data_IF_685262779976
#
_entry.id   IF_685262779976
#
_cell.length_a   1.000
_cell.length_b   1.000
_cell.length_c   1.000
_cell.angle_alpha   90.00
_cell.angle_beta   90.00
_cell.angle_gamma   90.00
#
_symmetry.space_group_name_H-M   'P 1'
#
loop_
_entity.id
_entity.type
_entity.pdbx_description
1 polymer ?
#
# COMPACT_ATOMS: atom_id res chain seq x y z
N UNK A 1 39.85 -7.80 -19.73
CA UNK A 1 40.06 -9.40 -19.49
C UNK A 1 38.68 -9.59 -19.19
N UNK A 2 37.82 -9.18 -20.56
CA UNK A 2 35.92 -9.60 -20.41
C UNK A 2 35.41 -10.74 -19.97
N UNK A 3 36.41 -12.41 -19.98
CA UNK A 3 36.19 -13.09 -19.65
C UNK A 3 36.14 -13.70 -18.00
N UNK A 4 36.82 -12.51 -17.39
CA UNK A 4 36.74 -12.64 -15.72
C UNK A 4 35.52 -11.94 -15.06
N UNK A 5 34.87 -11.56 -15.94
CA UNK A 5 33.33 -10.59 -15.56
C UNK A 5 32.65 -11.79 -14.83
N UNK A 6 32.11 -11.89 -13.44
CA UNK A 6 31.15 -12.73 -12.34
C UNK A 6 30.02 -11.85 -12.28
N UNK A 7 29.10 -12.93 -12.52
CA UNK A 7 27.91 -12.58 -11.80
C UNK A 7 28.24 -12.17 -10.21
N UNK A 8 28.76 -12.44 -9.35
CA UNK A 8 28.80 -12.25 -8.14
C UNK A 8 30.17 -10.93 -7.81
N UNK A 9 30.58 -10.69 -8.63
CA UNK A 9 31.20 -9.14 -8.32
C UNK A 9 30.68 -7.99 -7.81
N UNK A 10 31.53 -7.72 -7.22
CA UNK A 10 31.06 -6.46 -6.25
C UNK A 10 31.38 -5.04 -7.77
N UNK A 11 31.72 -5.06 -9.42
CA UNK A 11 31.49 -4.38 -10.00
C UNK A 11 30.43 -4.25 -10.90
N UNK A 12 29.36 -5.76 -10.11
CA UNK A 12 27.88 -5.52 -11.14
C UNK A 12 27.08 -4.84 -10.33
N UNK A 13 28.02 -3.71 -9.72
CA UNK A 13 26.47 -2.98 -8.55
C UNK A 13 26.58 -1.36 -9.21
N UNK A 14 28.05 -1.39 -10.06
CA UNK A 14 27.92 0.05 -10.61
C UNK A 14 28.08 0.32 -11.98
N UNK A 15 27.91 1.55 -12.21
CA UNK A 15 27.65 1.76 -13.92
C UNK A 15 26.82 0.57 -14.48
N UNK A 16 25.11 0.72 -14.07
CA UNK A 16 24.24 0.45 -14.61
C UNK A 16 23.14 1.43 -15.36
N UNK A 17 23.07 1.10 -16.72
CA UNK A 17 22.14 1.86 -17.01
C UNK A 17 21.05 2.12 -17.01
N UNK A 18 20.04 3.22 -16.80
CA UNK A 18 19.02 3.06 -16.44
C UNK A 18 18.20 2.02 -17.14
N UNK A 19 17.63 1.22 -16.97
CA UNK A 19 16.40 0.29 -17.81
C UNK A 19 14.98 0.95 -18.34
N UNK A 20 14.69 0.68 -20.06
CA UNK A 20 14.35 1.77 -20.60
C UNK A 20 12.73 1.00 -20.03
N UNK A 21 12.30 -0.46 -19.90
CA UNK A 21 11.59 -0.48 -19.36
C UNK A 21 11.55 -1.82 -18.56
N UNK A 22 10.21 -2.15 -17.37
CA UNK A 22 10.79 -3.31 -16.22
C UNK A 22 9.48 -4.55 -17.13
N UNK A 23 10.16 -5.21 -17.12
CA UNK A 23 9.70 -7.12 -17.83
C UNK A 23 9.00 -7.74 -16.53
N UNK A 24 7.48 -8.01 -16.84
CA UNK A 24 6.77 -8.75 -15.54
C UNK A 24 7.53 -9.90 -15.50
N UNK A 25 7.63 -10.31 -14.16
CA UNK A 25 8.10 -12.13 -13.97
C UNK A 25 6.91 -12.77 -12.86
N UNK A 26 6.38 -13.93 -13.21
CA UNK A 26 5.69 -14.75 -12.40
C UNK A 26 6.96 -15.00 -11.18
N UNK A 27 6.23 -15.10 -9.85
CA UNK A 27 6.91 -15.49 -8.75
C UNK A 27 7.01 -17.32 -8.62
N UNK A 28 7.84 -17.53 -8.31
CA UNK A 28 7.76 -19.27 -7.98
C UNK A 28 6.33 -19.40 -6.95
N UNK A 29 5.99 -19.08 -6.17
CA UNK A 29 5.53 -19.02 -4.90
C UNK A 29 3.92 -17.39 -5.05
N UNK A 30 3.04 -17.90 -5.06
CA UNK A 30 2.20 -16.60 -4.82
C UNK A 30 2.84 -15.52 -3.48
N UNK A 31 2.84 -14.33 -3.01
CA UNK A 31 3.35 -13.84 -2.55
C UNK A 31 1.72 -12.69 -1.88
N UNK A 32 1.63 -13.04 -0.55
CA UNK A 32 -0.03 -13.19 -0.41
C UNK A 32 0.22 -12.13 0.55
N UNK A 33 -0.55 -11.36 0.92
CA UNK A 33 -0.85 -10.08 2.02
C UNK A 33 -1.23 -10.53 3.26
N UNK A 34 -1.15 -9.74 3.88
CA UNK A 34 -1.61 -10.20 5.35
C UNK A 34 -2.92 -10.11 6.18
N UNK A 35 -3.25 -10.42 6.79
CA UNK A 35 -4.97 -10.11 7.71
C UNK A 35 -4.02 -8.91 8.98
N UNK A 36 -5.35 -8.27 8.79
CA UNK A 36 -5.05 -7.11 10.05
C UNK A 36 -5.40 -7.20 10.98
N UNK A 37 -5.13 -6.52 12.23
CA UNK A 37 -5.55 -6.50 13.66
C UNK A 37 -5.52 -5.25 13.70
N UNK A 38 -6.55 -4.78 14.73
CA UNK A 38 -6.12 -3.43 15.07
C UNK A 38 -6.54 -3.29 16.92
N UNK A 39 -6.91 -4.10 17.65
CA UNK A 39 -6.68 -4.40 19.08
C UNK A 39 -6.25 -5.74 19.49
N UNK A 40 -6.07 -5.70 20.89
CA UNK A 40 -5.53 -6.91 21.29
C UNK A 40 -6.52 -7.94 21.24
N UNK A 41 -8.37 -7.85 21.20
CA UNK A 41 -9.24 -8.48 21.17
C UNK A 41 -8.93 -9.37 19.81
N UNK A 42 -8.83 -8.61 18.82
CA UNK A 42 -8.82 -9.56 17.62
C UNK A 42 -7.46 -10.42 17.07
N UNK A 43 -6.42 -10.15 18.05
CA UNK A 43 -5.60 -10.62 18.15
C UNK A 43 -5.71 -12.26 19.02
N UNK A 44 -6.15 -12.12 20.35
CA UNK A 44 -6.87 -13.01 20.98
C UNK A 44 -7.76 -13.99 20.03
N UNK A 45 -8.70 -13.72 18.95
CA UNK A 45 -9.79 -13.82 18.41
C UNK A 45 -8.64 -14.66 16.88
N UNK A 46 -7.47 -14.40 16.85
CA UNK A 46 -6.62 -14.94 15.62
C UNK A 46 -6.12 -16.34 16.55
N UNK A 47 -5.93 -16.06 17.59
CA UNK A 47 -4.88 -17.48 18.37
C UNK A 47 -6.30 -18.67 18.78
N UNK A 48 -7.95 -18.08 19.15
CA UNK A 48 -8.79 -18.72 19.29
C UNK A 48 -9.11 -19.75 17.62
N UNK A 49 -8.91 -18.81 16.29
CA UNK A 49 -8.89 -19.48 15.10
C UNK A 49 -7.91 -20.59 15.04
N UNK A 50 -6.90 -20.09 15.03
CA UNK A 50 -5.93 -21.37 15.30
C UNK A 50 -6.00 -22.30 15.96
N UNK A 51 -6.55 -22.49 17.53
CA UNK A 51 -6.66 -23.62 18.49
C UNK A 51 -7.29 -24.34 17.77
N UNK A 52 -8.70 -24.13 17.07
CA UNK A 52 -9.85 -24.62 16.65
C UNK A 52 -9.36 -25.44 15.51
N UNK A 53 -8.16 -24.76 14.85
CA UNK A 53 -7.81 -25.50 13.83
C UNK A 53 -6.55 -26.89 14.03
N UNK A 54 -6.30 -26.73 15.11
CA UNK A 54 -4.52 -26.94 15.47
C UNK A 54 -5.31 -27.49 17.02
N UNK A 55 -6.02 -28.07 17.16
CA UNK A 55 -6.54 -28.57 18.66
C UNK A 55 -5.01 -29.66 19.47
N UNK A 56 -5.12 -28.91 20.82
CA UNK A 56 -4.04 -29.56 21.52
C UNK A 56 -2.84 -29.98 21.32
N UNK A 57 -2.16 -28.01 20.35
CA UNK A 57 -0.47 -27.99 20.16
C UNK A 57 -0.60 -26.92 20.78
N UNK A 58 0.30 -26.74 21.49
CA UNK A 58 1.18 -25.41 22.11
C UNK A 58 1.63 -24.26 20.83
N UNK A 59 1.00 -23.26 20.51
CA UNK A 59 1.21 -23.01 19.77
C UNK A 59 2.37 -21.56 20.38
N UNK A 60 3.74 -21.41 19.40
CA UNK A 60 4.54 -20.25 20.16
C UNK A 60 4.36 -19.28 18.59
N UNK A 61 4.73 -18.49 18.73
CA UNK A 61 4.45 -17.19 17.85
C UNK A 61 5.85 -16.56 17.63
N UNK A 62 6.39 -15.85 16.79
CA UNK A 62 7.05 -15.41 16.31
C UNK A 62 6.50 -13.97 15.97
N UNK A 63 7.34 -13.20 16.76
CA UNK A 63 6.92 -11.62 16.14
C UNK A 63 7.93 -10.52 15.74
N UNK A 64 7.79 -10.23 14.65
CA UNK A 64 8.96 -9.00 13.96
C UNK A 64 8.10 -8.05 13.97
N UNK A 65 8.69 -6.80 13.55
CA UNK A 65 8.87 -5.50 13.13
C UNK A 65 8.12 -5.39 11.72
N UNK A 66 6.88 -4.74 11.34
CA UNK A 66 6.29 -4.91 10.20
C UNK A 66 6.71 -3.36 9.45
N UNK A 67 7.79 -4.06 8.89
CA UNK A 67 8.39 -2.80 8.10
C UNK A 67 7.71 -2.05 6.86
N UNK A 68 7.88 -1.10 6.92
CA UNK A 68 6.66 -0.07 5.99
C UNK A 68 8.35 -0.24 4.79
N UNK A 69 7.78 -0.53 3.85
CA UNK A 69 8.74 -0.63 3.00
C UNK A 69 7.93 -1.82 1.04
N UNK A 70 8.90 -1.50 0.29
CA UNK A 70 8.86 -2.63 -0.77
C UNK A 70 9.64 -3.81 -0.66
N UNK A 71 8.73 -4.83 -0.19
CA UNK A 71 9.49 -6.24 -0.41
C UNK A 71 9.08 -6.93 -1.94
N UNK A 72 9.83 -7.95 -1.91
CA UNK A 72 10.74 -7.97 -3.22
C UNK A 72 10.95 -9.70 -3.02
N UNK A 73 10.70 -10.54 -4.16
CA UNK A 73 11.58 -11.72 -4.34
C UNK A 73 12.89 -11.96 -4.76
N UNK A 74 13.94 -12.68 -3.72
CA UNK A 74 15.61 -12.73 -4.37
C UNK A 74 15.49 -14.01 -4.65
N UNK A 75 15.83 -14.62 -5.87
CA UNK A 75 16.19 -15.93 -6.19
C UNK A 75 17.80 -16.16 -6.58
N UNK A 76 18.13 -17.06 -5.88
CA UNK A 76 18.92 -17.51 -6.55
C UNK A 76 19.34 -19.03 -6.75
N UNK A 77 20.67 -18.99 -7.56
CA UNK A 77 20.69 -20.24 -8.16
C UNK A 77 22.24 -20.47 -7.66
N UNK A 78 22.27 -21.86 -7.24
CA UNK A 78 23.91 -22.69 -6.55
C UNK A 78 24.70 -21.54 -5.85
N UNK A 79 23.34 -20.55 -5.04
CA UNK A 79 24.14 -19.68 -4.41
C UNK A 79 24.22 -18.38 -4.74
N UNK A 80 24.47 -17.90 -5.88
CA UNK A 80 24.36 -16.75 -7.07
C UNK A 80 23.20 -16.04 -7.17
N UNK A 81 23.01 -14.99 -7.05
CA UNK A 81 22.07 -14.12 -7.10
C UNK A 81 21.54 -13.92 -8.70
N UNK A 82 20.68 -14.46 -8.90
CA UNK A 82 19.91 -14.33 -10.68
C UNK A 82 18.74 -13.14 -11.06
N UNK A 83 17.98 -13.09 -10.14
CA UNK A 83 16.56 -12.53 -10.46
C UNK A 83 16.25 -11.92 -8.59
N UNK A 84 15.57 -10.68 -9.08
CA UNK A 84 15.08 -10.03 -7.68
C UNK A 84 13.88 -8.82 -8.52
N UNK A 85 12.44 -9.58 -8.19
CA UNK A 85 11.12 -8.70 -8.19
C UNK A 85 10.39 -8.41 -7.35
N UNK A 86 9.86 -7.21 -7.48
CA UNK A 86 8.61 -6.30 -6.86
C UNK A 86 7.48 -7.52 -6.34
N UNK A 87 6.65 -7.14 -5.80
CA UNK A 87 5.01 -8.00 -5.04
C UNK A 87 4.18 -7.92 -6.77
N UNK A 88 4.10 -6.75 -7.16
CA UNK A 88 2.87 -6.51 -8.55
C UNK A 88 1.62 -6.76 -7.46
N UNK A 89 0.72 -8.41 -7.96
CA UNK A 89 -0.27 -8.23 -8.09
C UNK A 89 -0.31 -9.67 -7.07
N UNK A 90 1.05 -10.06 -6.87
CA UNK A 90 1.34 -11.44 -5.46
C UNK A 90 1.48 -12.15 -6.55
N UNK A 91 1.02 -12.55 -7.83
CA UNK A 91 1.80 -14.07 -8.88
C UNK A 91 2.57 -13.13 -9.43
N UNK A 92 2.41 -12.28 -10.00
CA UNK A 92 3.43 -11.87 -10.86
C UNK A 92 4.04 -9.94 -10.39
N UNK A 93 4.75 -9.67 -10.45
CA UNK A 93 5.78 -8.50 -10.46
C UNK A 93 6.41 -7.93 -11.33
N UNK A 94 7.44 -6.94 -11.20
CA UNK A 94 8.38 -6.21 -11.74
C UNK A 94 9.61 -6.92 -11.65
N UNK A 95 10.53 -7.21 -12.66
CA UNK A 95 12.09 -7.55 -12.04
C UNK A 95 12.81 -6.48 -12.27
N UNK A 96 13.56 -6.37 -10.83
CA UNK A 96 14.30 -5.44 -11.01
C UNK A 96 15.52 -5.28 -10.35
N UNK A 97 16.51 -6.58 -10.99
CA UNK A 97 17.37 -7.10 -10.44
C UNK A 97 18.35 -5.92 -10.51
N UNK A 98 18.52 -5.56 -11.52
CA UNK A 98 19.77 -4.39 -11.57
C UNK A 98 19.82 -3.15 -10.53
N UNK A 99 18.21 -2.89 -10.06
CA UNK A 99 18.43 -2.19 -9.19
C UNK A 99 18.72 -2.65 -7.48
N UNK A 100 18.51 -4.12 -7.63
CA UNK A 100 18.44 -4.60 -6.28
C UNK A 100 19.87 -4.81 -5.94
N UNK A 101 20.51 -5.11 -7.12
CA UNK A 101 21.96 -5.28 -7.02
C UNK A 101 23.06 -4.06 -6.12
N UNK A 102 22.23 -2.92 -6.36
CA UNK A 102 23.04 -1.80 -5.86
C UNK A 102 22.83 -1.81 -4.04
N UNK A 103 22.37 -2.40 -3.63
CA UNK A 103 21.56 -2.65 -2.36
C UNK A 103 22.98 -3.65 -1.46
N UNK A 104 23.79 -2.70 -0.56
CA UNK A 104 25.09 -3.03 -0.82
C UNK A 104 25.03 -4.42 0.75
N UNK A 105 23.71 -4.41 1.01
CA UNK A 105 22.72 -5.13 2.43
C UNK A 105 22.58 -6.84 1.36
N UNK A 106 22.21 -6.49 0.49
CA UNK A 106 21.73 -7.83 -0.53
C UNK A 106 22.78 -8.52 -0.88
N UNK A 107 22.98 -9.78 -0.51
CA UNK A 107 24.34 -10.12 -0.44
C UNK A 107 24.28 -11.18 -2.25
N UNK A 108 25.17 -10.58 -3.22
CA UNK A 108 25.11 -11.58 -4.33
C UNK A 108 25.82 -12.89 -4.90
N UNK A 109 26.43 -13.38 -3.47
CA UNK A 109 26.62 -14.61 -3.20
C UNK A 109 26.01 -14.87 -1.95
N UNK A 110 25.31 -16.37 -1.67
CA UNK A 110 25.54 -16.99 -0.37
C UNK A 110 26.25 -17.30 0.06
N UNK A 111 26.85 -17.43 1.40
CA UNK A 111 27.61 -18.13 2.18
C UNK A 111 27.25 -19.51 2.75
N UNK A 112 28.12 -20.20 3.34
CA UNK A 112 27.95 -21.57 3.89
C UNK A 112 27.86 -22.85 3.13
N UNK A 113 27.64 -23.94 4.26
CA UNK A 113 28.13 -25.21 3.28
C UNK A 113 26.71 -25.82 3.06
N UNK A 114 25.70 -25.33 3.38
CA UNK A 114 24.11 -26.18 3.18
C UNK A 114 22.94 -25.18 2.15
N UNK A 115 23.82 -24.38 1.36
CA UNK A 115 22.81 -23.43 0.29
C UNK A 115 21.98 -24.23 -0.91
N UNK A 116 20.80 -24.40 -0.38
CA UNK A 116 20.09 -25.15 -1.73
C UNK A 116 20.40 -24.70 -3.10
N UNK A 117 20.24 -25.52 -3.59
CA UNK A 117 20.55 -25.32 -5.26
C UNK A 117 19.68 -24.08 -6.21
N UNK A 118 18.71 -23.89 -5.50
CA UNK A 118 17.85 -23.10 -5.57
C UNK A 118 17.04 -22.30 -4.52
N UNK A 119 16.86 -20.70 -3.79
CA UNK A 119 16.35 -20.40 -3.02
C UNK A 119 15.86 -18.97 -3.72
N UNK A 120 14.44 -19.09 -3.25
CA UNK A 120 13.76 -17.43 -3.18
C UNK A 120 13.88 -17.01 -1.95
N UNK A 121 14.29 -16.05 -1.88
CA UNK A 121 14.01 -15.31 -0.32
C UNK A 121 13.08 -13.93 -0.76
N UNK A 122 12.34 -13.92 0.65
CA UNK A 122 11.53 -12.77 0.64
C UNK A 122 11.43 -11.89 1.41
N UNK A 123 11.85 -10.44 1.60
CA UNK A 123 12.04 -9.32 2.09
C UNK A 123 11.59 -7.92 2.37
N UNK A 124 11.51 -6.89 3.08
CA UNK A 124 11.46 -5.68 2.81
C UNK A 124 12.65 -4.88 2.32
N UNK A 125 12.85 -4.02 1.35
CA UNK A 125 13.61 -3.11 1.20
C UNK A 125 12.98 -1.59 1.52
N UNK A 126 13.88 -1.02 2.65
CA UNK A 126 12.96 0.06 2.79
C UNK A 126 14.05 1.41 3.05
N UNK A 127 13.74 2.58 3.14
CA UNK A 127 14.72 3.67 3.18
C UNK A 127 14.57 4.35 4.78
N UNK A 128 15.68 4.63 5.07
CA UNK A 128 16.05 4.99 6.45
C UNK A 128 15.45 6.49 6.43
N UNK A 129 14.62 6.84 7.57
CA UNK A 129 14.26 7.90 8.13
C UNK A 129 15.44 9.44 7.62
N UNK A 130 16.68 9.27 8.19
CA UNK A 130 17.58 9.91 8.03
C UNK A 130 18.10 9.81 6.36
N UNK A 131 18.00 9.27 5.58
CA UNK A 131 18.41 8.90 3.90
C UNK A 131 17.20 9.39 3.35
N UNK A 132 15.95 9.39 3.52
CA UNK A 132 14.69 10.02 2.95
C UNK A 132 15.11 11.59 3.39
N UNK A 133 15.34 11.90 4.73
CA UNK A 133 15.49 13.80 4.77
C UNK A 133 16.44 13.82 3.90
N UNK A 134 17.53 13.32 3.73
CA UNK A 134 18.79 14.19 2.51
C UNK A 134 17.90 13.58 1.56
N UNK A 135 17.83 12.56 0.80
CA UNK A 135 17.06 12.71 -0.32
C UNK A 135 16.22 14.22 -0.93
N UNK A 136 15.16 14.18 0.20
CA UNK A 136 13.66 15.09 0.61
C UNK A 136 15.08 16.87 0.22
N UNK A 137 16.00 17.10 0.85
CA UNK A 137 16.63 18.09 0.87
C UNK A 137 17.27 18.07 -0.69
N UNK A 138 17.91 17.42 -1.15
CA UNK A 138 18.57 17.15 -2.40
C UNK A 138 17.23 17.38 -3.47
N UNK A 139 16.14 17.00 -3.04
CA UNK A 139 14.92 17.63 -4.25
C UNK A 139 14.78 18.16 -4.82
N UNK A 140 14.90 19.29 -2.65
CA UNK A 140 13.88 20.37 -2.87
C UNK A 140 15.46 21.68 -3.73
N UNK A 141 16.52 21.57 -3.47
CA UNK A 141 17.85 22.29 -4.42
C UNK A 141 17.76 21.78 -5.23
N UNK A 142 16.37 21.33 -6.37
CA UNK A 142 16.73 21.05 -7.86
C UNK A 142 14.93 21.10 -7.79
N UNK A 143 14.21 21.84 -7.12
CA UNK A 143 12.84 22.21 -7.50
C UNK A 143 12.00 21.15 -7.89
N UNK A 144 12.41 19.47 -7.51
CA UNK A 144 11.64 18.52 -8.08
C UNK A 144 10.17 18.20 -6.61
N UNK A 145 9.28 17.67 -7.26
CA UNK A 145 8.36 17.07 -6.06
C UNK A 145 8.96 16.13 -4.98
N UNK A 146 8.36 16.49 -3.59
CA UNK A 146 8.98 15.79 -2.56
C UNK A 146 8.47 14.52 -3.09
N UNK A 147 8.84 13.13 -1.99
CA UNK A 147 8.43 12.06 -2.11
C UNK A 147 7.61 12.23 -0.70
N UNK A 148 6.19 11.24 -0.64
CA UNK A 148 5.36 11.51 0.86
C UNK A 148 5.64 10.49 1.68
N UNK A 149 5.56 9.47 1.48
CA UNK A 149 6.26 8.40 2.35
C UNK A 149 7.49 7.25 1.83
N UNK A 150 7.87 6.43 2.71
CA UNK A 150 8.75 5.12 2.46
C UNK A 150 7.97 4.28 1.91
N UNK A 151 6.87 4.20 1.19
CA UNK A 151 6.27 2.66 1.13
C UNK A 151 5.61 1.92 0.05
N UNK A 152 6.88 2.59 -0.77
CA UNK A 152 5.83 1.71 -1.89
C UNK A 152 6.71 0.05 -2.58
N UNK A 153 5.92 -0.90 -1.96
CA UNK A 153 5.29 -2.29 -2.10
C UNK A 153 5.83 -3.80 -1.98
N UNK A 154 5.15 -4.20 -1.19
CA UNK A 154 5.40 -5.63 -0.43
C UNK A 154 5.16 -7.15 -0.84
N UNK A 155 5.54 -7.91 -0.72
CA UNK A 155 5.94 -9.37 -0.29
C UNK A 155 5.40 -11.24 -0.80
N UNK A 156 5.72 -11.82 -0.67
CA UNK A 156 6.32 -13.23 0.01
C UNK A 156 6.45 -14.57 -0.16
N UNK A 157 6.69 -15.40 0.24
CA UNK A 157 7.34 -16.74 0.02
C UNK A 157 6.25 -18.10 0.15
N UNK A 158 6.83 -19.17 -0.16
CA UNK A 158 8.18 -20.32 -0.21
C UNK A 158 7.63 -21.69 -0.55
N UNK A 159 8.80 -22.55 -1.54
CA UNK A 159 7.93 -23.87 -1.81
C UNK A 159 9.55 -24.74 -1.74
N UNK A 160 9.51 -25.95 -1.08
CA UNK A 160 10.95 -26.94 -1.26
C UNK A 160 10.61 -28.58 -1.61
N UNK A 161 11.46 -29.47 -2.23
CA UNK A 161 11.27 -30.46 -2.59
C UNK A 161 11.06 -31.66 -1.79
N UNK A 162 11.68 -31.28 -1.13
CA UNK A 162 11.13 -32.59 0.12
C UNK A 162 10.35 -32.11 1.68
N UNK A 163 9.14 -32.45 1.81
CA UNK A 163 8.39 -31.61 2.60
C UNK A 163 8.98 -32.42 4.28
N UNK A 164 9.52 -33.13 4.51
CA UNK A 164 9.85 -34.27 5.64
C UNK A 164 11.43 -33.79 6.60
N UNK A 165 11.68 -32.45 5.66
CA UNK A 165 12.91 -31.78 6.33
C UNK A 165 11.89 -30.23 6.87
N UNK A 166 11.21 -30.07 5.68
CA UNK A 166 10.09 -29.00 6.60
C UNK A 166 9.47 -28.86 7.93
N UNK A 167 9.27 -30.17 7.50
CA UNK A 167 7.82 -30.68 8.64
C UNK A 167 8.84 -29.99 10.09
N UNK A 168 10.22 -30.33 10.67
CA UNK A 168 10.73 -30.26 12.03
C UNK A 168 11.13 -28.79 12.34
N UNK A 169 11.07 -27.70 11.17
CA UNK A 169 11.56 -26.55 11.17
C UNK A 169 10.87 -25.74 12.23
N UNK A 170 11.29 -24.92 12.65
CA UNK A 170 11.01 -23.50 13.40
C UNK A 170 11.12 -21.98 13.02
N UNK A 171 10.37 -21.00 12.54
CA UNK A 171 11.07 -19.79 11.78
C UNK A 171 12.01 -18.89 12.12
N UNK A 172 11.69 -19.21 13.62
CA UNK A 172 13.18 -18.70 14.16
C UNK A 172 14.28 -19.20 13.44
N UNK A 173 14.29 -20.90 13.65
CA UNK A 173 15.29 -21.46 12.93
C UNK A 173 15.55 -20.60 11.44
N UNK A 174 14.83 -20.61 10.30
CA UNK A 174 14.95 -20.24 9.14
C UNK A 174 15.43 -18.85 9.31
N UNK A 175 15.02 -17.71 10.15
CA UNK A 175 15.47 -16.21 10.21
C UNK A 175 16.96 -16.61 10.44
N UNK A 176 17.37 -17.16 11.56
CA UNK A 176 19.04 -17.64 11.96
C UNK A 176 19.85 -18.20 10.71
N UNK A 177 18.91 -19.06 10.27
CA UNK A 177 19.64 -20.10 8.94
C UNK A 177 19.73 -18.73 7.75
N UNK A 178 18.85 -17.68 7.95
CA UNK A 178 18.91 -16.59 6.58
C UNK A 178 20.41 -15.45 6.73
N UNK A 179 20.07 -15.07 8.23
CA UNK A 179 21.39 -14.74 8.90
C UNK A 179 22.83 -15.52 8.55
N UNK A 180 23.15 -16.58 8.92
CA UNK A 180 24.28 -17.65 8.69
C UNK A 180 24.51 -17.37 7.00
N UNK A 181 23.77 -17.33 6.40
CA UNK A 181 24.06 -17.35 4.83
C UNK A 181 24.28 -15.88 4.06
N UNK A 182 23.89 -15.18 4.97
CA UNK A 182 24.51 -13.37 5.02
C UNK A 182 23.35 -12.47 4.51
N UNK A 183 22.37 -12.81 5.01
CA UNK A 183 20.84 -11.87 5.00
C UNK A 183 21.06 -10.94 6.04
N UNK A 184 20.49 -9.76 6.02
CA UNK A 184 20.23 -8.58 7.15
C UNK A 184 18.83 -9.45 7.45
N UNK A 185 19.22 -10.07 9.08
CA UNK A 185 17.37 -10.04 9.71
C UNK A 185 17.85 -8.89 10.58
N UNK A 186 16.26 -8.41 10.74
CA UNK A 186 15.77 -7.96 12.03
C UNK A 186 16.55 -8.05 13.61
N UNK A 187 16.99 -7.21 14.17
CA UNK A 187 17.29 -7.73 15.36
C UNK A 187 16.36 -7.57 16.44
N UNK A 188 15.37 -6.97 16.01
CA UNK A 188 13.81 -6.49 16.87
C UNK A 188 12.73 -8.12 16.75
N UNK A 189 13.10 -9.25 16.81
CA UNK A 189 12.03 -10.42 16.85
C UNK A 189 12.19 -11.03 17.87
N UNK A 190 10.94 -11.50 18.45
CA UNK A 190 11.09 -12.19 19.30
C UNK A 190 9.74 -13.57 19.60
N UNK A 191 11.01 -14.79 19.87
CA UNK A 191 9.82 -15.64 20.12
C UNK A 191 8.95 -15.26 21.46
N UNK A 192 7.88 -15.51 21.32
CA UNK A 192 6.81 -15.31 22.02
C UNK A 192 5.77 -17.01 22.40
N UNK A 193 5.74 -17.05 23.65
CA UNK A 193 5.34 -18.67 24.29
C UNK A 193 4.15 -18.40 24.05
N UNK A 194 3.02 -17.61 23.74
CA UNK A 194 1.90 -17.67 23.47
C UNK A 194 1.42 -16.00 23.07
N UNK A 195 0.02 -16.04 22.61
CA UNK A 195 -0.35 -14.64 22.27
C UNK A 195 -0.47 -13.54 23.02
N UNK A 196 -0.46 -14.05 24.16
CA UNK A 196 -0.47 -12.67 25.66
C UNK A 196 0.88 -12.29 24.92
N UNK A 197 1.72 -13.19 25.35
CA UNK A 197 3.46 -12.33 24.77
C UNK A 197 3.09 -11.80 24.37
N UNK A 198 2.63 -12.17 22.38
CA UNK A 198 2.86 -11.69 21.54
C UNK A 198 2.52 -10.09 21.42
N UNK A 199 1.29 -10.16 22.42
CA UNK A 199 0.50 -9.03 22.87
C UNK A 199 1.50 -7.87 23.29
N UNK A 200 1.56 -8.12 24.50
CA UNK A 200 2.51 -7.53 25.18
C UNK A 200 3.82 -6.95 24.51
N UNK A 201 4.88 -7.88 23.87
CA UNK A 201 5.49 -7.17 23.20
C UNK A 201 5.34 -6.32 21.89
N UNK A 202 4.17 -6.90 21.26
CA UNK A 202 3.53 -5.53 20.30
C UNK A 202 3.35 -4.42 20.66
N UNK A 203 2.88 -4.51 21.51
CA UNK A 203 2.36 -2.76 22.39
C UNK A 203 3.69 -1.96 22.99
N UNK A 204 4.67 -2.51 23.55
CA UNK A 204 5.91 -2.01 23.68
C UNK A 204 6.57 -1.15 22.44
N UNK A 205 6.43 -1.64 21.37
CA UNK A 205 6.68 -1.15 20.39
C UNK A 205 5.89 0.13 19.44
N UNK A 206 4.40 0.36 20.09
CA UNK A 206 4.41 1.68 19.72
C UNK A 206 4.66 2.86 20.31
N UNK A 207 5.39 2.83 21.15
CA UNK A 207 6.31 4.09 22.09
C UNK A 207 7.84 3.88 21.43
N UNK A 208 8.12 2.89 21.56
CA UNK A 208 9.79 2.72 20.81
C UNK A 208 9.92 2.70 19.11
N UNK A 209 8.50 2.65 18.44
CA UNK A 209 8.94 2.66 17.04
C UNK A 209 9.73 4.25 16.80
N UNK A 210 9.42 5.70 17.74
CA UNK A 210 10.00 6.62 17.62
C UNK A 210 11.61 6.78 17.47
N UNK A 211 12.23 5.81 18.00
CA UNK A 211 13.72 5.15 18.59
C UNK A 211 14.10 4.66 16.90
N UNK A 212 13.54 4.22 15.98
CA UNK A 212 14.03 3.92 14.83
C UNK A 212 14.39 4.54 13.61
N UNK A 213 15.24 4.37 13.53
CA UNK A 213 15.88 4.92 11.88
C UNK A 213 14.61 4.60 10.31
N UNK A 214 13.73 4.09 10.48
CA UNK A 214 12.98 3.62 9.85
C UNK A 214 11.28 3.51 9.81
N UNK A 215 10.98 3.69 9.38
CA UNK A 215 9.16 3.46 9.40
C UNK A 215 8.47 1.89 9.60
N UNK A 216 7.93 2.32 10.74
CA UNK A 216 7.40 0.45 10.96
C UNK A 216 5.73 0.92 11.17
N UNK A 217 4.64 -0.08 10.62
CA UNK A 217 3.22 0.14 10.29
C UNK A 217 2.61 -1.14 11.76
N UNK A 218 3.32 -1.63 12.33
CA UNK A 218 2.93 -2.36 13.23
C UNK A 218 3.71 -3.53 13.40
N UNK A 219 3.30 -4.72 14.06
CA UNK A 219 3.77 -5.74 13.90
C UNK A 219 3.63 -6.90 13.39
N UNK A 220 4.37 -7.83 12.73
CA UNK A 220 3.55 -9.08 12.41
C UNK A 220 3.82 -10.52 13.32
N UNK A 221 2.73 -11.22 13.50
CA UNK A 221 2.82 -12.46 14.60
C UNK A 221 2.60 -13.39 13.88
N UNK A 222 3.27 -14.32 13.29
CA UNK A 222 3.36 -15.32 12.60
C UNK A 222 3.60 -17.07 13.86
N UNK A 223 2.59 -17.44 13.73
CA UNK A 223 3.07 -18.99 14.07
C UNK A 223 4.50 -19.51 14.25
N UNK A 224 4.98 -19.97 15.21
CA UNK A 224 6.89 -20.62 14.89
C UNK A 224 6.86 -21.62 14.02
N UNK A 225 5.99 -22.70 14.44
CA UNK A 225 5.89 -24.07 13.58
C UNK A 225 5.86 -23.95 12.13
N UNK A 226 6.65 -24.36 11.22
CA UNK A 226 6.47 -24.49 9.57
C UNK A 226 5.43 -25.54 9.51
N UNK A 227 5.20 -26.17 9.96
CA UNK A 227 4.90 -28.04 10.29
C UNK A 227 2.92 -27.45 10.26
N UNK A 228 2.50 -26.41 11.24
CA UNK A 228 1.57 -25.78 11.95
C UNK A 228 1.14 -24.76 10.51
N UNK A 229 1.75 -23.93 9.86
CA UNK A 229 1.56 -23.03 9.10
C UNK A 229 0.71 -24.22 7.58
N UNK A 230 1.30 -25.32 7.50
CA UNK A 230 0.95 -26.44 6.33
C UNK A 230 -0.24 -27.06 6.92
N UNK A 231 -0.43 -27.28 8.04
CA UNK A 231 -2.02 -27.19 8.61
C UNK A 231 -2.96 -26.45 8.41
N UNK A 232 -2.06 -25.35 9.11
CA UNK A 232 -3.28 -24.30 8.88
C UNK A 232 -3.91 -23.30 7.25
N UNK A 233 -2.86 -23.57 6.51
CA UNK A 233 -2.78 -23.11 5.08
C UNK A 233 -2.99 -21.72 4.95
N UNK A 234 -3.64 -21.21 3.69
CA UNK A 234 -4.10 -19.62 3.40
C UNK A 234 -5.61 -19.43 3.37
N UNK A 235 -6.23 -18.44 3.01
CA UNK A 235 -7.36 -17.77 2.53
C UNK A 235 -6.92 -17.43 0.89
N UNK A 236 -7.85 -17.46 0.51
CA UNK A 236 -7.74 -16.78 -0.98
C UNK A 236 -6.51 -15.66 -0.66
N UNK A 237 -6.70 -14.72 -0.01
CA UNK A 237 -5.34 -13.67 -0.12
C UNK A 237 -4.54 -13.05 0.80
N UNK A 238 -4.69 -14.00 2.61
CA UNK A 238 -3.80 -14.36 3.20
C UNK A 238 -3.71 -15.18 3.72
N UNK A 239 -2.20 -15.71 4.38
CA UNK A 239 -2.05 -16.88 5.11
C UNK A 239 -2.88 -16.90 6.39
N UNK A 240 -3.45 -18.01 7.12
CA UNK A 240 -4.50 -18.11 8.25
C UNK A 240 -3.71 -18.11 9.30
N UNK A 241 -2.08 -18.30 9.64
CA UNK A 241 -0.95 -18.78 10.24
C UNK A 241 -0.15 -17.14 10.15
N UNK A 242 -0.15 -16.49 10.09
CA UNK A 242 0.31 -15.15 10.37
C UNK A 242 -1.26 -13.79 10.31
N UNK A 243 -0.60 -12.80 11.16
CA UNK A 243 -1.34 -11.60 11.22
C UNK A 243 -0.59 -10.16 11.31
N UNK A 244 -1.16 -9.19 10.54
CA UNK A 244 -0.79 -7.77 10.94
C UNK A 244 -1.22 -7.13 12.24
N UNK A 245 -0.54 -6.83 13.55
CA UNK A 245 -1.07 -5.45 14.60
C UNK A 245 -0.25 -4.48 14.30
N UNK A 246 -1.69 -3.86 13.64
CA UNK A 246 -1.27 -2.52 13.14
C UNK A 246 -1.35 -1.55 14.13
N UNK A 247 -0.62 -0.83 14.17
CA UNK A 247 -0.63 0.35 15.59
C UNK A 247 -1.41 1.10 14.80
N UNK A 248 -2.09 1.68 16.40
CA UNK A 248 -3.50 2.61 16.00
C UNK A 248 -2.46 4.19 15.56
N UNK A 249 -3.75 4.30 14.29
CA UNK A 249 -3.64 5.34 13.57
C UNK A 249 -3.28 6.86 14.26
N UNK A 250 -1.96 7.45 14.19
CA UNK A 250 -1.85 8.50 14.71
C UNK A 250 -2.96 9.42 14.71
N UNK A 251 -3.37 10.42 15.73
CA UNK A 251 -4.42 10.97 15.64
C UNK A 251 -4.28 12.43 15.94
N UNK A 252 -4.75 13.26 15.37
CA UNK A 252 -4.02 14.79 15.16
C UNK A 252 -5.33 15.34 15.73
N UNK A 253 -5.46 16.64 16.45
CA UNK A 253 -6.53 17.49 16.16
C UNK A 253 -6.42 18.49 15.37
N UNK A 254 -7.15 19.12 14.18
CA UNK A 254 -7.54 19.98 13.41
C UNK A 254 -8.65 20.34 13.16
N UNK A 255 -8.64 22.15 12.45
CA UNK A 255 -10.55 23.02 12.22
C UNK A 255 -10.93 22.02 10.89
N UNK A 256 -12.22 22.28 11.11
CA UNK A 256 -12.80 21.97 9.70
C UNK A 256 -13.03 23.63 9.34
N UNK A 257 -12.53 23.83 8.05
CA UNK A 257 -12.82 24.96 7.65
C UNK A 257 -14.24 24.92 6.92
N UNK A 258 -14.42 24.08 5.93
CA UNK A 258 -15.59 23.46 5.09
C UNK A 258 -16.17 22.10 5.09
N UNK A 259 -16.93 22.01 4.43
CA UNK A 259 -17.41 20.99 3.81
C UNK A 259 -18.26 20.63 2.40
N UNK A 260 -17.05 20.31 1.37
CA UNK A 260 -17.28 19.95 0.31
C UNK A 260 -18.26 18.74 -0.19
N UNK A 261 -18.45 18.64 -0.87
CA UNK A 261 -19.08 17.46 -1.49
C UNK A 261 -18.82 16.81 -2.92
N UNK A 262 -18.55 15.64 -2.89
CA UNK A 262 -17.06 14.70 -4.17
C UNK A 262 -18.89 13.89 -5.21
N UNK A 263 -18.75 14.17 -6.07
CA UNK A 263 -19.72 13.16 -6.83
C UNK A 263 -18.65 12.06 -7.71
N UNK A 264 -19.24 11.06 -6.69
CA UNK A 264 -18.21 9.85 -7.57
C UNK A 264 -18.50 8.84 -8.70
N UNK A 265 -18.45 7.83 -9.23
CA UNK A 265 -18.53 7.56 -10.51
C UNK A 265 -19.69 7.11 -10.50
N UNK A 266 -20.55 6.42 -9.75
CA UNK A 266 -22.34 5.95 -9.54
C UNK A 266 -22.89 6.94 -9.20
N UNK A 267 -22.47 8.58 -9.18
CA UNK A 267 -23.34 9.50 -8.83
C UNK A 267 -23.64 9.49 -7.24
N UNK A 268 -22.79 8.60 -6.58
CA UNK A 268 -23.12 8.89 -5.09
C UNK A 268 -22.11 9.89 -4.34
N UNK A 269 -23.08 10.70 -3.96
CA UNK A 269 -22.41 12.49 -3.17
C UNK A 269 -21.51 12.23 -2.00
N UNK A 270 -20.55 12.38 -1.87
CA UNK A 270 -19.56 11.71 -0.74
C UNK A 270 -19.32 13.12 -0.26
N UNK A 271 -19.47 13.49 1.09
CA UNK A 271 -19.32 14.58 1.82
C UNK A 271 -17.44 14.70 2.84
N UNK A 272 -16.66 15.54 2.42
CA UNK A 272 -15.69 15.71 2.35
C UNK A 272 -15.22 17.22 3.11
N UNK A 273 -14.73 17.02 4.45
CA UNK A 273 -13.84 17.93 5.09
C UNK A 273 -12.98 18.77 4.54
N UNK A 274 -12.94 19.74 4.38
CA UNK A 274 -11.59 21.44 4.35
C UNK A 274 -11.19 21.29 5.75
N UNK A 275 -10.01 20.92 5.85
CA UNK A 275 -9.03 21.07 7.14
C UNK A 275 -8.03 21.94 7.04
N UNK A 276 -7.84 22.52 7.90
CA UNK A 276 -6.65 23.51 8.59
C UNK A 276 -5.52 22.44 8.02
N UNK A 277 -4.12 22.76 7.47
CA UNK A 277 -3.31 21.62 6.79
C UNK A 277 -2.82 21.57 8.39
N UNK A 278 -2.75 19.95 8.80
CA UNK A 278 -2.20 19.19 9.89
C UNK A 278 -1.64 18.01 9.10
N UNK A 279 -0.61 18.14 9.94
CA UNK A 279 0.41 16.76 9.95
C UNK A 279 0.26 15.47 10.32
N UNK A 280 0.13 14.59 9.38
CA UNK A 280 -0.68 13.33 10.11
C UNK A 280 0.52 12.05 9.75
N UNK A 281 1.38 11.27 10.05
CA UNK A 281 2.69 10.33 9.92
C UNK A 281 3.15 10.88 8.61
N UNK A 282 3.97 11.74 8.94
CA UNK A 282 5.02 12.98 8.08
C UNK A 282 3.83 13.36 6.89
N UNK A 283 3.02 13.28 6.35
CA UNK A 283 1.91 13.84 5.27
C UNK A 283 1.35 15.13 6.02
N UNK A 284 1.18 16.33 5.52
CA UNK A 284 0.35 16.98 5.15
C UNK A 284 -1.64 16.56 4.81
N UNK A 285 -1.84 17.00 5.75
CA UNK A 285 -3.49 16.50 5.66
C UNK A 285 -4.18 17.60 5.77
N UNK A 286 -5.32 18.10 4.62
CA UNK A 286 -5.76 18.91 3.96
C UNK A 286 -7.79 18.42 3.84
N UNK A 287 -7.42 17.04 3.81
CA UNK A 287 -9.04 16.72 2.97
C UNK A 287 -9.25 15.64 3.50
N UNK A 288 -10.46 15.64 4.53
CA UNK A 288 -10.55 14.05 5.26
C UNK A 288 -11.93 13.82 5.11
N UNK A 289 -12.56 12.39 4.33
CA UNK A 289 -13.87 11.67 4.49
C UNK A 289 -14.53 11.60 5.48
N UNK A 290 -15.98 12.24 5.28
CA UNK A 290 -16.91 12.13 5.98
C UNK A 290 -17.31 11.11 6.42
N UNK A 291 -17.15 10.04 4.75
CA UNK A 291 -17.93 8.92 4.69
C UNK A 291 -19.17 8.96 4.00
N UNK A 292 -20.53 9.71 4.61
CA UNK A 292 -21.76 9.92 4.06
C UNK A 292 -22.78 11.06 5.31
N UNK A 293 -23.49 11.42 4.84
CA UNK A 293 -24.30 12.31 5.69
C UNK A 293 -25.08 11.48 7.38
N UNK A 294 -25.48 10.96 7.07
CA UNK A 294 -25.59 9.65 8.40
C UNK A 294 -24.74 9.66 9.08
N UNK A 295 -23.24 9.58 8.70
CA UNK A 295 -21.84 9.67 9.84
C UNK A 295 -21.59 11.18 9.74
N UNK A 296 -22.17 12.21 9.72
CA UNK A 296 -21.92 13.32 9.61
C UNK A 296 -22.77 13.79 10.74
N UNK A 297 -24.08 13.14 10.92
CA UNK A 297 -25.07 12.78 11.87
C UNK A 297 -24.73 12.90 12.88
N UNK A 298 -24.33 11.56 12.65
CA UNK A 298 -23.51 10.67 13.99
C UNK A 298 -22.54 11.28 15.02
N UNK A 299 -21.86 11.93 14.09
CA UNK A 299 -20.43 12.78 14.56
C UNK A 299 -21.20 13.74 15.12
N UNK A 300 -22.17 14.56 14.82
CA UNK A 300 -22.50 15.57 15.04
C UNK A 300 -21.02 16.64 14.16
N UNK A 301 -20.76 16.43 13.16
CA UNK A 301 -19.58 17.11 12.55
C UNK A 301 -20.50 18.51 11.81
N UNK A 302 -19.97 19.53 12.20
CA UNK A 302 -20.30 20.49 11.71
C UNK A 302 -18.88 21.88 10.90
N UNK A 303 -19.50 22.84 10.05
CA UNK A 303 -18.11 23.74 9.56
C UNK A 303 -17.86 24.32 10.70
N UNK A 304 -16.18 24.53 10.47
CA UNK A 304 -15.64 25.51 12.39
C UNK A 304 -15.50 24.78 13.17
N UNK A 305 -15.53 23.04 13.44
CA UNK A 305 -15.72 22.48 14.13
C UNK A 305 -14.21 22.15 14.45
N UNK A 306 -13.41 22.07 15.74
CA UNK A 306 -11.94 21.28 16.11
C UNK A 306 -12.36 19.52 16.06
N UNK A 307 -11.74 18.94 15.00
CA UNK A 307 -12.04 17.48 15.08
C UNK A 307 -10.26 16.58 15.13
N UNK A 308 -10.87 15.62 15.32
CA UNK A 308 -10.17 14.83 15.67
C UNK A 308 -10.26 13.77 14.32
N UNK A 309 -8.97 13.70 13.62
CA UNK A 309 -8.64 13.14 12.28
C UNK A 309 -7.56 12.32 12.21
N UNK A 310 -7.89 11.06 11.89
CA UNK A 310 -6.18 9.76 11.41
C UNK A 310 -6.25 9.57 9.81
N UNK A 311 -5.62 8.58 9.69
CA UNK A 311 -5.48 7.84 8.81
C UNK A 311 -5.92 6.77 8.45
N UNK A 312 -6.86 6.32 7.91
CA UNK A 312 -7.51 4.58 7.90
C UNK A 312 -6.55 4.11 6.95
N UNK A 313 -5.98 2.93 7.57
CA UNK A 313 -4.87 2.23 6.88
C UNK A 313 -3.38 3.31 6.43
N UNK A 314 -2.97 3.74 7.63
CA UNK A 314 -2.40 5.05 7.05
C UNK A 314 -2.46 5.67 5.70
N UNK A 315 -2.99 5.29 4.69
CA UNK A 315 -3.26 6.05 3.67
C UNK A 315 -4.34 7.66 3.22
N UNK A 316 -5.86 6.93 4.18
CA UNK A 316 -7.30 7.76 3.70
C UNK A 316 -7.34 8.39 4.75
N UNK A 317 -7.12 9.67 4.90
CA UNK A 317 -7.79 10.74 6.04
C UNK A 317 -9.06 10.53 6.22
N UNK A 318 -9.91 10.48 7.36
CA UNK A 318 -10.89 10.37 7.63
C UNK A 318 -11.30 11.01 9.63
N UNK A 319 -12.30 11.79 9.79
CA UNK A 319 -12.70 12.16 10.53
C UNK A 319 -13.11 11.38 11.93
N UNK A 320 -12.58 11.09 12.64
CA UNK A 320 -13.15 10.45 13.80
C UNK A 320 -14.33 10.50 15.12
N UNK A 321 -14.06 11.78 15.65
CA UNK A 321 -14.65 12.65 16.07
C UNK A 321 -14.59 14.45 16.32
N UNK A 322 -15.34 14.63 16.53
CA UNK A 322 -15.56 15.95 17.20
C UNK A 322 -15.38 16.38 18.46
N UNK A 323 -14.66 17.58 18.84
CA UNK A 323 -14.26 17.88 20.49
C UNK A 323 -15.33 19.07 20.44
N UNK A 324 -16.30 18.30 21.32
CA UNK A 324 -17.18 19.15 21.30
C UNK A 324 -17.55 20.33 22.85
N UNK A 325 -16.05 19.68 23.44
CA UNK A 325 -15.58 20.93 24.45
C UNK A 325 -15.12 22.18 23.73
N UNK A 326 -14.56 21.97 22.33
CA UNK A 326 -13.81 23.60 21.99
C UNK A 326 -14.93 24.42 20.69
N UNK A 327 -16.22 23.99 21.22
CA UNK A 327 -17.50 24.74 20.30
C UNK A 327 -17.68 26.19 21.10
N UNK A 328 -17.72 26.98 20.13
CA UNK A 328 -17.84 28.30 20.15
C UNK A 328 -19.35 28.67 20.27
N UNK A 329 -20.27 28.06 19.41
CA UNK A 329 -21.55 28.38 18.89
C UNK A 329 -21.55 28.96 17.77
N UNK A 330 -20.51 28.71 17.04
CA UNK A 330 -20.51 29.85 15.77
C UNK A 330 -20.38 28.78 14.23
N UNK A 331 -20.42 27.51 14.93
CA UNK A 331 -20.28 26.29 14.18
C UNK A 331 -21.42 26.18 13.17
N UNK A 332 -21.61 25.86 11.91
CA UNK A 332 -22.51 26.04 10.95
C UNK A 332 -22.77 24.11 10.78
N UNK A 333 -24.26 23.90 10.81
CA UNK A 333 -24.25 22.41 10.56
C UNK A 333 -24.67 22.43 9.04
N UNK A 334 -23.67 21.27 8.53
CA UNK A 334 -23.87 20.32 7.27
C UNK A 334 -25.00 20.13 6.75
N UNK A 335 -25.87 20.74 5.76
CA UNK A 335 -26.63 19.85 5.08
C UNK A 335 -26.38 19.54 3.64
N UNK A 336 -26.67 17.90 3.36
CA UNK A 336 -26.60 17.78 1.96
C UNK A 336 -27.44 18.36 1.09
N UNK A 337 -26.69 18.45 -0.59
CA UNK A 337 -27.69 19.25 -1.18
C UNK A 337 -28.29 18.50 -1.84
N UNK A 338 -29.98 19.28 -1.98
CA UNK A 338 -31.08 18.74 -2.89
C UNK A 338 -30.81 18.53 -4.15
N UNK A 339 -29.51 19.64 -4.63
CA UNK A 339 -29.04 19.50 -6.38
C UNK A 339 -27.75 18.92 -6.30
N UNK A 340 -27.23 17.92 -7.44
CA UNK A 340 -25.68 18.10 -7.79
C UNK A 340 -25.26 19.37 -7.75
N UNK A 341 -23.78 19.29 -6.89
CA UNK A 341 -22.58 20.18 -7.00
C UNK A 341 -22.30 20.60 -8.57
N UNK A 342 -22.51 19.90 -9.00
CA UNK A 342 -21.67 19.50 -10.68
C UNK A 342 -22.44 19.73 -11.63
N UNK A 343 -23.64 19.32 -11.49
CA UNK A 343 -24.69 19.29 -12.63
C UNK A 343 -26.02 20.02 -12.38
N UNK A 344 -26.15 20.32 -11.36
CA UNK A 344 -27.65 20.70 -10.89
C UNK A 344 -28.44 19.77 -10.54
N UNK A 345 -28.95 18.80 -10.92
CA UNK A 345 -29.89 17.46 -11.17
C UNK A 345 -30.37 17.08 -9.92
N UNK A 346 -31.14 16.63 -9.69
CA UNK A 346 -31.97 16.59 -8.11
C UNK A 346 -31.29 15.42 -7.45
N UNK A 347 -30.99 15.46 -6.15
CA UNK A 347 -30.15 14.30 -5.64
C UNK A 347 -31.48 13.69 -4.71
N UNK A 348 -31.32 12.17 -4.62
CA UNK A 348 -32.10 11.43 -4.39
C UNK A 348 -31.62 10.34 -3.19
N UNK A 349 -32.13 9.54 -2.45
CA UNK A 349 -31.40 8.49 -1.88
C UNK A 349 -32.32 7.34 -1.75
N UNK A 350 -31.88 6.30 -2.19
CA UNK A 350 -32.69 5.24 -2.69
C UNK A 350 -33.27 4.86 -1.25
N UNK A 351 -33.95 4.33 -0.96
CA UNK A 351 -34.78 3.42 -0.07
C UNK A 351 -33.84 2.22 0.41
N UNK A 352 -33.58 2.36 1.87
CA UNK A 352 -32.03 1.28 2.26
C UNK A 352 -30.80 1.63 1.98
N UNK A 353 -30.72 2.61 1.31
CA UNK A 353 -28.93 2.88 0.63
C UNK A 353 -28.68 4.10 2.12
N UNK A 354 -27.40 4.16 2.18
CA UNK A 354 -27.16 5.40 3.41
C UNK A 354 -26.41 6.62 2.11
N UNK A 355 -26.10 6.17 1.52
CA UNK A 355 -25.86 7.26 0.27
C UNK A 355 -26.61 7.70 -0.40
N UNK A 356 -26.85 9.36 -0.40
CA UNK A 356 -27.27 10.38 -1.76
C UNK A 356 -26.87 10.49 -2.67
N UNK A 357 -27.28 10.12 -4.04
CA UNK A 357 -27.14 10.22 -4.93
C UNK A 357 -27.24 10.92 -6.19
N UNK A 358 -26.86 11.62 -6.96
CA UNK A 358 -26.80 12.61 -8.37
C UNK A 358 -27.71 11.56 -9.29
N UNK A 359 -29.30 12.10 -9.57
CA UNK A 359 -30.05 11.15 -10.38
C UNK A 359 -29.72 11.21 -11.77
N UNK A 360 -28.58 12.26 -12.39
CA UNK A 360 -28.36 12.60 -13.62
C UNK A 360 -27.44 11.47 -14.56
N UNK A 361 -27.97 10.90 -15.64
CA UNK A 361 -26.54 10.06 -16.66
C UNK A 361 -25.43 10.28 -17.56
N UNK A 362 -26.26 12.37 -17.25
CA UNK A 362 -24.86 13.40 -17.93
C UNK A 362 -24.05 13.69 -17.12
N UNK A 363 -23.99 13.52 -15.99
CA UNK A 363 -22.98 14.47 -14.87
C UNK A 363 -21.84 13.92 -14.95
N UNK A 364 -21.22 15.30 -15.73
CA UNK A 364 -19.54 15.31 -16.15
C UNK A 364 -18.68 14.97 -15.30
N UNK A 365 -18.85 15.15 -14.04
CA UNK A 365 -18.69 14.30 -12.94
C UNK A 365 -18.88 12.73 -12.67
N UNK A 366 -19.52 11.93 -13.01
CA UNK A 366 -19.98 10.51 -13.09
C UNK A 366 -19.14 10.48 -14.46
N UNK A 367 -19.36 11.13 -15.64
CA UNK A 367 -18.47 10.84 -16.68
C UNK A 367 -17.09 10.80 -16.71
N UNK A 368 -16.05 11.76 -15.56
CA UNK A 368 -15.00 11.86 -15.35
C UNK A 368 -14.35 10.52 -14.42
N UNK A 369 -14.98 10.39 -13.69
CA UNK A 369 -14.81 9.16 -12.59
C UNK A 369 -15.03 7.91 -13.25
N UNK A 370 -16.01 7.62 -14.16
CA UNK A 370 -16.14 6.87 -14.92
C UNK A 370 -14.95 6.25 -16.22
N UNK A 371 -14.21 7.29 -16.62
CA UNK A 371 -13.67 7.10 -17.57
C UNK A 371 -12.56 7.18 -16.67
N UNK A 372 -12.16 7.84 -15.60
CA UNK A 372 -10.92 6.95 -14.62
C UNK A 372 -10.90 5.81 -14.51
N UNK A 373 -11.85 5.34 -13.81
CA UNK A 373 -12.06 4.20 -13.81
C UNK A 373 -11.49 3.38 -14.30
N UNK A 374 -12.53 3.26 -15.99
CA UNK A 374 -11.67 2.69 -16.95
C UNK A 374 -10.68 2.25 -17.39
N UNK A 375 -10.19 3.43 -17.44
CA UNK A 375 -8.44 3.69 -17.61
C UNK A 375 -7.50 3.41 -16.51
N UNK A 376 -8.05 2.59 -15.61
CA UNK A 376 -6.99 2.09 -14.57
C UNK A 376 -6.54 0.84 -14.71
N UNK A 377 -5.44 0.65 -13.67
CA UNK A 377 -4.32 -0.87 -13.87
C UNK A 377 -5.05 -1.87 -13.94
N UNK A 378 -6.72 -1.24 -12.72
CA UNK A 378 -7.69 -2.86 -12.79
C UNK A 378 -8.25 -3.13 -13.82
N UNK A 379 -8.49 -2.42 -14.56
CA UNK A 379 -9.27 -1.60 -15.75
C UNK A 379 -8.73 -2.41 -16.71
N UNK A 380 -8.62 -1.69 -18.02
CA UNK A 380 -8.20 -1.71 -19.26
C UNK A 380 -6.82 -1.33 -19.27
N UNK A 381 -6.32 -0.46 -18.22
CA UNK A 381 -4.99 -0.62 -17.90
C UNK A 381 -4.24 0.66 -19.05
N UNK A 382 -5.06 2.35 -19.64
CA UNK A 382 -4.54 3.08 -20.38
C UNK A 382 -3.92 3.58 -20.07
N UNK A 383 -2.56 3.43 -19.78
CA UNK A 383 -1.02 4.59 -19.92
C UNK A 383 -1.54 5.88 -20.25
N UNK A 384 -0.99 6.65 -19.54
CA UNK A 384 -1.15 7.91 -20.24
C UNK A 384 -2.20 8.73 -20.04
N UNK A 385 -3.41 7.97 -19.60
CA UNK A 385 -4.52 8.38 -19.71
C UNK A 385 -4.88 9.26 -17.99
N UNK A 386 -4.10 10.03 -17.39
CA UNK A 386 -4.46 10.56 -16.47
C UNK A 386 -5.35 11.63 -15.67
N UNK A 387 -5.75 11.38 -14.69
CA UNK A 387 -7.01 12.80 -14.24
C UNK A 387 -6.77 13.94 -15.02
N UNK A 388 -5.92 14.82 -15.06
CA UNK A 388 -5.89 15.98 -15.54
C UNK A 388 -6.35 15.83 -17.45
N UNK A 389 -5.96 14.63 -17.95
CA UNK A 389 -5.96 14.48 -19.10
C UNK A 389 -7.84 14.31 -19.76
N UNK A 390 -7.90 13.82 -18.56
CA UNK A 390 -9.61 13.27 -18.67
C UNK A 390 -10.22 14.59 -18.38
N UNK A 391 -9.92 15.10 -17.49
CA UNK A 391 -10.71 16.70 -17.41
C UNK A 391 -10.88 17.63 -17.99
N UNK A 392 -9.88 17.60 -18.67
CA UNK A 392 -9.18 18.41 -20.30
C UNK A 392 -11.05 17.98 -21.20
N UNK A 393 -10.26 16.64 -21.76
CA UNK A 393 -11.24 15.98 -22.66
C UNK A 393 -12.56 16.02 -22.66
N UNK A 394 -13.16 15.84 -21.29
CA UNK A 394 -14.69 16.00 -20.84
C UNK A 394 -14.69 17.62 -21.00
N UNK A 395 -14.07 18.66 -20.46
CA UNK A 395 -14.43 19.89 -20.45
C UNK A 395 -14.55 20.65 -21.51
N UNK A 396 -13.41 20.28 -22.42
CA UNK A 396 -13.76 20.76 -24.29
C UNK A 396 -14.45 19.99 -24.88
N UNK A 397 -15.34 18.94 -24.11
CA UNK A 397 -16.44 18.42 -24.60
C UNK A 397 -15.73 17.20 -25.70
N UNK A 398 -14.82 16.88 -26.02
CA UNK A 398 -14.42 15.88 -26.85
C UNK A 398 -14.57 14.12 -26.71
N UNK A 399 -14.72 14.68 -25.09
CA UNK A 399 -15.76 13.04 -24.74
C UNK A 399 -16.54 12.87 -24.06
N UNK A 400 -18.08 12.21 -24.15
CA UNK A 400 -19.21 12.37 -23.12
C UNK A 400 -19.43 11.13 -22.37
N UNK A 401 -18.57 9.79 -23.15
CA UNK A 401 -18.66 8.58 -22.28
C UNK A 401 -17.22 7.81 -22.53
N UNK A 402 -17.41 6.35 -22.05
CA UNK A 402 -16.02 5.69 -22.40
C UNK A 402 -15.70 5.18 -24.37
N UNK A 403 -17.32 5.32 -24.71
CA UNK A 403 -16.58 4.88 -26.54
C UNK A 403 -15.91 5.38 -27.18
N UNK A 404 -16.05 6.80 -26.54
CA UNK A 404 -15.96 8.06 -27.51
C UNK A 404 -14.40 7.69 -27.48
N UNK A 405 -13.32 7.64 -26.19
CA UNK A 405 -12.16 7.21 -26.19
C UNK A 405 -11.67 7.13 -27.53
N UNK A 406 -11.76 6.07 -28.19
CA UNK A 406 -11.56 5.64 -29.36
C UNK A 406 -11.94 5.95 -30.78
N UNK A 407 -12.55 7.05 -30.50
CA UNK A 407 -12.72 8.01 -32.12
C UNK A 407 -11.78 9.36 -31.68
N UNK A 408 -10.76 8.93 -30.49
CA UNK A 408 -9.92 10.62 -30.84
C UNK A 408 -8.73 10.45 -31.74
N UNK A 409 -8.51 11.93 -32.44
CA UNK A 409 -7.82 11.99 -33.30
C UNK A 409 -6.86 12.48 -32.30
N UNK A 410 -5.34 12.49 -33.44
CA UNK A 410 -4.51 13.25 -32.96
C UNK A 410 -4.37 14.61 -32.65
N UNK A 411 -5.06 15.27 -33.66
CA UNK A 411 -4.95 16.62 -33.79
C UNK A 411 -5.88 17.13 -32.19
N UNK A 412 -6.87 16.25 -31.71
CA UNK A 412 -7.47 16.44 -30.57
C UNK A 412 -6.66 16.68 -29.28
N UNK A 413 -5.96 15.50 -28.88
CA UNK A 413 -5.13 15.37 -27.69
C UNK A 413 -3.69 16.23 -28.24
N UNK A 414 -2.99 16.75 -29.60
CA UNK A 414 -2.32 17.88 -29.81
C UNK A 414 -3.00 19.03 -28.69
N UNK A 415 -3.75 19.52 -28.83
CA UNK A 415 -4.70 21.13 -28.67
C UNK A 415 -4.59 20.91 -27.11
N UNK A 416 -4.28 19.76 -26.47
CA UNK A 416 -4.72 20.17 -25.18
C UNK A 416 -3.42 20.26 -23.93
N UNK A 417 -3.43 20.96 -23.49
CA UNK A 417 -2.36 21.37 -22.43
C UNK A 417 -0.97 20.79 -21.81
N UNK A 418 -0.42 20.81 -21.91
CA UNK A 418 0.75 19.36 -21.59
C UNK A 418 0.87 18.37 -22.19
N UNK A 419 0.61 18.17 -23.47
CA UNK A 419 0.17 17.33 -24.60
C UNK A 419 1.62 17.53 -25.65
N UNK A 420 2.65 16.54 -26.07
CA UNK A 420 3.79 16.47 -26.86
C UNK A 420 3.29 15.71 -27.97
N UNK A 421 4.20 15.27 -29.17
CA UNK A 421 3.54 14.88 -30.05
C UNK A 421 4.10 13.67 -29.59
N UNK A 422 5.34 12.83 -28.99
CA UNK A 422 5.17 11.67 -28.22
C UNK A 422 4.53 11.57 -27.88
N UNK A 423 3.68 12.05 -26.47
CA UNK A 423 2.68 11.88 -25.54
C UNK A 423 1.96 11.62 -26.15
N UNK A 424 1.07 12.26 -27.32
CA UNK A 424 -0.34 12.02 -27.87
C UNK A 424 -0.08 10.62 -28.46
N UNK A 425 0.89 10.46 -29.55
CA UNK A 425 1.17 8.91 -30.37
C UNK A 425 0.98 7.76 -29.07
N UNK A 426 2.10 7.87 -27.74
CA UNK A 426 1.90 6.96 -26.69
C UNK A 426 0.66 6.99 -26.03
N UNK A 427 -0.30 7.89 -25.88
CA UNK A 427 -1.95 7.64 -25.65
C UNK A 427 -2.60 6.56 -26.33
N UNK A 428 -2.39 7.47 -27.95
CA UNK A 428 -3.17 6.79 -28.46
C UNK A 428 -3.07 5.05 -28.91
N UNK A 429 -1.83 4.93 -28.90
CA UNK A 429 -1.16 3.27 -28.95
C UNK A 429 -1.73 2.88 -27.98
N UNK A 430 -1.67 3.45 -26.49
CA UNK A 430 -2.33 2.97 -25.19
C UNK A 430 -3.60 2.86 -25.15
N UNK A 431 -4.77 3.33 -25.79
CA UNK A 431 -5.76 3.28 -26.15
C UNK A 431 -6.44 2.16 -26.98
N UNK A 432 -5.42 2.04 -28.18
CA UNK A 432 -5.74 1.04 -29.00
C UNK A 432 -5.40 -0.83 -28.80
N UNK A 433 -4.42 -0.56 -27.61
CA UNK A 433 -4.30 -1.98 -27.20
C UNK A 433 -5.51 -1.88 -26.05
#
# INVERSE_FOLDING_TARGET
YPQYISPSSPTQRVGIEPVSEFVTVRHIAPMLSLANAFSPEELRAFDQRIKKLVPEQKIEYVVELKIDGLAIALVYENGIFIRGATRGDGVTGEEITSNLRTIKTIPLKLFGKDVPPRIEVYGEVYMKKSDFKKLNNERMKKEESLFANPRNAAAGSVRQLDPRITAQRHHMEVLNYLKEIGFKVNPHIKLCQDIEEAINYSQQWIEKKEELDYEIDGMVIKVNSLRMRGELGSTTRSPRWAIAYKFPAQQVTTKVQDIIVQVGRTGALTPVAILDPVRISGSVVQRATLHNEDEIRRKDVRIRDIVLVQKAGEVIPEVVKVIKEKRTGKEMEFVMPSQCPVCGAKVFRPEGEVASRCNSLSCSAQIKERIRHFASRDAMDIEGLGPAIIDQLVENGLIKNVSDLYFLERDDLISLERMAEKSTDNLLEAIEK
#
